data_IF_900242393158
#
_entry.id   IF_900242393158
#
_cell.length_a   1.000
_cell.length_b   1.000
_cell.length_c   1.000
_cell.angle_alpha   90.00
_cell.angle_beta   90.00
_cell.angle_gamma   90.00
#
_symmetry.space_group_name_H-M   'P 1'
#
loop_
_entity.id
_entity.type
_entity.pdbx_description
1 polymer ?
#
# COMPACT_ATOMS: atom_id res chain seq x y z
N UNK A 1 13.56 -1.63 -3.54
CA UNK A 1 12.62 -1.05 -2.95
C UNK A 1 11.81 -2.01 -2.55
N UNK A 2 11.09 -1.32 -1.17
CA UNK A 2 10.21 -2.20 0.32
C UNK A 2 9.22 -1.55 0.30
N UNK A 3 7.91 -2.23 0.62
CA UNK A 3 6.65 -2.02 1.03
C UNK A 3 7.27 -0.73 2.31
N UNK A 4 7.73 -0.22 3.06
CA UNK A 4 8.26 0.35 4.11
C UNK A 4 9.16 1.30 3.58
N UNK A 5 9.67 1.50 2.79
CA UNK A 5 10.36 2.85 2.32
C UNK A 5 9.19 3.70 1.10
N UNK A 6 8.01 3.66 1.14
CA UNK A 6 6.73 4.38 0.45
C UNK A 6 6.66 5.56 1.30
N UNK A 7 7.06 6.77 0.69
CA UNK A 7 6.41 7.95 1.39
C UNK A 7 5.04 8.09 1.93
N UNK A 8 4.32 8.04 3.21
CA UNK A 8 2.53 8.51 3.51
C UNK A 8 2.23 9.36 3.07
N UNK A 9 2.85 10.71 2.26
CA UNK A 9 2.55 12.15 1.89
C UNK A 9 1.97 11.13 0.19
N UNK A 10 2.70 10.70 0.14
CA UNK A 10 1.76 10.50 -1.11
C UNK A 10 0.67 9.63 -1.95
N UNK A 11 0.02 10.32 -0.16
CA UNK A 11 -1.27 8.98 -0.55
C UNK A 11 -2.46 9.66 0.73
N UNK A 12 -2.31 11.24 0.07
CA UNK A 12 -2.83 12.19 1.30
C UNK A 12 -3.95 12.16 0.66
N UNK A 13 -5.26 11.90 1.47
CA UNK A 13 -6.55 11.74 0.38
C UNK A 13 -6.92 10.77 -0.53
N UNK A 14 -6.12 9.47 -0.38
CA UNK A 14 -6.57 8.65 -0.94
C UNK A 14 -7.83 7.91 -1.01
N UNK A 15 -8.80 7.52 -1.78
CA UNK A 15 -9.65 6.69 -1.41
C UNK A 15 -8.78 5.18 -0.83
N UNK A 16 -9.84 4.30 0.33
CA UNK A 16 -9.43 3.55 1.15
C UNK A 16 -8.87 2.06 0.47
N UNK A 17 -9.58 1.81 -0.64
CA UNK A 17 -8.74 0.67 -1.56
C UNK A 17 -8.87 1.29 -2.68
N UNK A 18 -7.96 0.59 -3.51
CA UNK A 18 -7.24 0.71 -4.81
C UNK A 18 -6.54 -0.65 -5.23
N UNK A 19 -7.19 -0.19 -7.37
CA UNK A 19 -6.77 -1.20 -7.47
C UNK A 19 -5.06 -1.24 -7.25
N UNK A 20 -4.37 -2.17 -8.04
CA UNK A 20 -3.12 -2.43 -8.16
C UNK A 20 -2.33 -1.36 -9.16
N UNK A 21 -2.92 -1.21 -10.48
CA UNK A 21 -2.61 -0.52 -11.17
C UNK A 21 -2.35 1.08 -11.11
N UNK A 22 -3.50 1.68 -10.09
CA UNK A 22 -3.82 2.85 -9.67
C UNK A 22 -2.88 3.30 -8.44
N UNK A 23 -2.56 1.96 -7.66
CA UNK A 23 -1.40 2.05 -6.37
C UNK A 23 -0.14 2.14 -7.39
N UNK A 24 -0.03 1.81 -8.09
CA UNK A 24 1.68 1.88 -9.13
C UNK A 24 1.66 3.13 -10.36
N UNK A 25 0.85 3.91 -10.60
CA UNK A 25 0.41 4.95 -10.71
C UNK A 25 0.66 6.26 -9.98
N UNK A 26 0.57 6.20 -8.52
CA UNK A 26 0.20 6.99 -7.37
C UNK A 26 1.84 6.99 -6.78
N UNK A 27 2.33 5.73 -6.90
CA UNK A 27 3.86 5.15 -6.01
C UNK A 27 5.11 5.70 -7.08
N UNK A 28 4.39 5.97 -8.40
CA UNK A 28 5.90 5.91 -9.44
C UNK A 28 6.14 4.51 -9.94
N UNK A 29 5.64 3.21 -9.68
CA UNK A 29 6.19 2.03 -9.69
C UNK A 29 5.17 1.35 -11.02
N UNK A 30 4.97 1.97 -11.86
CA UNK A 30 4.28 1.34 -13.19
C UNK A 30 4.56 0.27 -13.67
N UNK A 31 6.20 0.27 -13.67
CA UNK A 31 6.95 -0.74 -14.43
C UNK A 31 7.09 -1.63 -13.15
N UNK A 32 6.80 -1.69 -12.26
CA UNK A 32 7.08 -2.66 -11.15
C UNK A 32 5.47 -3.55 -10.87
N UNK A 33 4.76 -3.99 -11.72
CA UNK A 33 3.27 -4.59 -11.52
C UNK A 33 3.88 -6.28 -11.02
N UNK A 34 4.53 -6.94 -11.23
CA UNK A 34 5.35 -8.33 -11.15
C UNK A 34 5.68 -7.73 -9.64
N UNK A 35 6.27 -7.06 -9.02
CA UNK A 35 7.12 -6.59 -7.55
C UNK A 35 6.04 -6.47 -6.98
N UNK A 36 5.01 -5.49 -7.32
CA UNK A 36 3.37 -5.33 -6.58
C UNK A 36 2.73 -6.23 -6.21
N UNK A 37 2.60 -7.23 -7.38
CA UNK A 37 1.97 -8.71 -7.31
C UNK A 37 2.26 -9.28 -5.98
N UNK A 38 3.70 -9.55 -6.20
CA UNK A 38 4.15 -10.60 -5.37
C UNK A 38 4.62 -9.86 -3.55
N UNK A 39 4.24 -8.27 -3.44
CA UNK A 39 4.39 -8.04 -2.11
C UNK A 39 2.58 -8.63 -1.42
N UNK A 40 1.96 -8.50 -2.43
CA UNK A 40 0.55 -8.59 -2.24
C UNK A 40 0.35 -9.97 -2.01
N UNK A 41 0.89 -11.12 -2.71
CA UNK A 41 1.24 -12.41 -2.09
C UNK A 41 1.95 -12.73 -1.01
N UNK A 42 2.80 -11.88 -0.46
CA UNK A 42 3.98 -12.42 0.42
C UNK A 42 3.43 -11.76 1.67
N UNK A 43 2.04 -11.06 1.89
CA UNK A 43 1.53 -10.03 3.07
C UNK A 43 2.29 -8.81 3.24
N UNK A 44 2.93 -8.33 2.56
CA UNK A 44 3.99 -7.46 2.52
C UNK A 44 3.41 -5.91 2.87
N UNK A 45 2.28 -5.99 1.22
CA UNK A 45 1.75 -4.88 0.63
C UNK A 45 0.25 -5.46 1.56
N UNK A 46 -0.53 -4.72 2.40
CA UNK A 46 -1.75 -5.24 2.76
C UNK A 46 -2.79 -5.17 1.35
N UNK A 47 -3.49 -6.45 1.10
CA UNK A 47 -4.67 -6.35 0.57
C UNK A 47 -6.19 -6.99 1.14
N UNK A 48 -6.91 -6.57 0.16
CA UNK A 48 -8.31 -6.83 0.91
C UNK A 48 -9.17 -7.59 -0.59
N UNK A 49 -9.59 -8.70 -0.18
CA UNK A 49 -10.36 -9.44 -1.88
C UNK A 49 -11.91 -9.18 -1.61
N UNK A 50 -11.98 -8.41 -2.47
CA UNK A 50 -13.79 -8.37 -2.97
C UNK A 50 -14.08 -9.31 -4.34
N UNK A 51 -14.51 -10.40 -3.75
CA UNK A 51 -14.94 -11.24 -4.54
C UNK A 51 -13.69 -11.84 -5.36
N UNK A 52 -13.39 -11.74 -6.80
CA UNK A 52 -12.68 -12.14 -7.63
C UNK A 52 -11.17 -11.44 -8.02
N UNK A 53 -11.86 -9.67 -7.00
CA UNK A 53 -11.19 -8.90 -7.26
C UNK A 53 -9.55 -7.93 -5.72
N UNK A 54 -9.01 -8.30 -5.93
CA UNK A 54 -8.04 -7.82 -4.79
C UNK A 54 -7.25 -6.36 -4.71
N UNK A 55 -7.77 -5.78 -4.06
CA UNK A 55 -7.55 -4.71 -3.87
C UNK A 55 -6.41 -4.35 -2.41
N UNK A 56 -5.60 -3.18 -2.71
CA UNK A 56 -4.63 -2.50 -1.86
C UNK A 56 -5.59 -1.29 -0.65
N UNK A 57 -5.11 -2.02 0.28
CA UNK A 57 -6.18 -1.21 1.59
C UNK A 57 -5.23 -0.16 2.09
N UNK A 58 -4.47 0.69 1.96
CA UNK A 58 -4.48 2.10 1.70
C UNK A 58 -4.75 2.35 3.84
N UNK A 59 -5.44 2.27 4.20
CA UNK A 59 -5.62 2.35 5.54
C UNK A 59 -4.31 1.29 6.36
N UNK A 60 -4.81 0.36 6.36
CA UNK A 60 -3.88 -0.68 6.32
C UNK A 60 -2.21 -0.34 6.22
N UNK A 61 -1.95 0.07 4.88
CA UNK A 61 -0.87 0.50 4.68
C UNK A 61 0.05 1.53 5.12
N UNK A 62 -1.02 2.76 5.52
CA UNK A 62 -0.77 3.42 6.25
C UNK A 62 -0.08 3.75 7.40
N UNK A 63 -0.98 3.17 8.21
CA UNK A 63 -0.84 2.77 9.00
C UNK A 63 0.38 1.94 9.85
N UNK A 64 1.09 1.00 8.50
CA UNK A 64 2.54 0.41 8.91
C UNK A 64 3.08 1.45 8.09
N UNK A 65 2.91 2.48 7.32
CA UNK A 65 3.92 3.09 7.40
C UNK A 65 4.15 4.78 8.30
N UNK A 66 3.54 4.88 8.71
CA UNK A 66 3.43 5.27 9.82
C UNK A 66 3.62 4.88 11.43
N UNK A 67 4.64 4.40 12.12
CA UNK A 67 4.86 3.99 12.99
C UNK A 67 3.96 4.71 14.38
N UNK A 68 3.26 4.52 15.58
CA UNK A 68 2.86 5.56 16.59
C UNK A 68 3.84 5.96 16.89
N UNK A 69 3.87 6.93 16.74
CA UNK A 69 5.00 8.03 17.94
C UNK A 69 4.60 7.22 19.53
N UNK A 70 5.35 6.95 19.97
CA UNK A 70 5.38 6.23 21.70
C UNK A 70 4.84 7.68 22.00
N UNK A 71 4.01 8.15 22.54
CA UNK A 71 4.00 8.91 23.85
C UNK A 71 4.41 8.67 24.97
N UNK A 72 5.31 9.11 25.04
CA UNK A 72 6.47 9.43 25.89
C UNK A 72 5.79 10.26 27.26
N UNK A 73 4.96 9.42 28.29
CA UNK A 73 4.42 10.25 29.35
C UNK A 73 5.12 9.61 30.62
#
# INVERSE_FOLDING_TARGET
MKVEELPPDLFVGCPRYLTQRRFAELAGLQQQEKLLARWGDEGLLPTRSFGRHRLIDMQALLQRLDPPQEIQG
#
